data_IF_250377360484
#
_entry.id   IF_250377360484
#
_cell.length_a   1.000
_cell.length_b   1.000
_cell.length_c   1.000
_cell.angle_alpha   90.00
_cell.angle_beta   90.00
_cell.angle_gamma   90.00
#
_symmetry.space_group_name_H-M   'P 1'
#
loop_
_entity.id
_entity.type
_entity.pdbx_description
1 polymer ?
#
# COMPACT_ATOMS: atom_id res chain seq x y z
N UNK A 1 37.06 -13.53 -12.07
CA UNK A 1 36.13 -12.58 -11.25
C UNK A 1 35.73 -11.89 -11.65
N UNK A 2 34.24 -11.85 -12.05
CA UNK A 2 33.31 -10.94 -12.70
C UNK A 2 32.57 -10.24 -11.43
N UNK A 3 33.11 -8.61 -11.70
CA UNK A 3 32.67 -7.56 -10.24
C UNK A 3 30.89 -7.76 -10.84
N UNK A 4 30.18 -8.33 -9.69
CA UNK A 4 28.94 -7.73 -9.42
C UNK A 4 28.86 -6.71 -10.11
N UNK A 5 28.17 -6.54 -10.92
CA UNK A 5 27.41 -5.12 -11.33
C UNK A 5 26.19 -4.54 -9.99
N UNK A 6 26.80 -4.38 -9.61
CA UNK A 6 26.05 -3.44 -8.43
C UNK A 6 24.60 -2.87 -9.21
N UNK A 7 23.35 -3.17 -8.69
CA UNK A 7 22.27 -1.94 -9.24
C UNK A 7 22.51 -0.77 -8.81
N UNK A 8 22.73 0.09 -10.00
CA UNK A 8 22.94 1.40 -9.60
C UNK A 8 21.82 2.11 -8.39
N UNK A 9 20.61 1.77 -8.53
CA UNK A 9 19.52 2.51 -7.79
C UNK A 9 19.93 1.65 -6.01
N UNK A 10 20.33 -0.10 -6.06
CA UNK A 10 20.42 0.09 -4.69
C UNK A 10 21.55 0.21 -4.42
N UNK A 11 22.64 0.90 -4.72
CA UNK A 11 23.57 1.63 -4.29
C UNK A 11 23.46 3.32 -3.42
N UNK A 12 22.37 3.56 -4.63
CA UNK A 12 22.02 5.41 -4.06
C UNK A 12 20.88 4.77 -2.69
N UNK A 13 20.08 3.37 -2.79
CA UNK A 13 19.63 3.20 -1.80
C UNK A 13 20.17 3.04 -0.16
N UNK A 14 21.25 2.19 -0.51
CA UNK A 14 22.10 2.08 0.43
C UNK A 14 22.75 3.26 1.32
N UNK A 15 22.78 3.75 0.37
CA UNK A 15 23.48 5.62 0.68
C UNK A 15 22.36 6.61 1.25
N UNK A 16 21.42 6.15 1.10
CA UNK A 16 19.53 6.82 1.61
C UNK A 16 20.04 6.37 3.17
N UNK A 17 20.40 4.82 3.18
CA UNK A 17 20.24 4.31 4.68
C UNK A 17 21.16 4.93 5.43
N UNK A 18 22.57 5.84 5.15
CA UNK A 18 23.76 6.21 5.22
C UNK A 18 23.49 6.93 7.25
N UNK A 19 24.35 7.19 7.77
CA UNK A 19 23.42 7.22 8.95
C UNK A 19 24.28 8.84 8.93
N UNK A 20 25.17 9.26 7.94
CA UNK A 20 25.41 10.60 7.27
C UNK A 20 25.07 11.47 6.62
N UNK A 21 24.19 12.49 7.30
CA UNK A 21 23.15 13.55 6.45
C UNK A 21 23.61 13.96 5.29
N UNK A 22 25.01 14.51 5.03
CA UNK A 22 25.32 14.70 3.95
C UNK A 22 25.35 13.47 2.70
N UNK A 23 25.64 12.51 2.96
CA UNK A 23 25.48 10.87 2.32
C UNK A 23 24.01 11.10 1.71
N UNK A 24 23.25 11.15 2.52
CA UNK A 24 21.56 10.98 2.57
C UNK A 24 21.65 12.05 1.23
N UNK A 25 21.85 13.39 1.42
CA UNK A 25 21.42 14.36 0.68
C UNK A 25 21.85 14.48 -0.80
N UNK A 26 22.93 13.97 -1.09
CA UNK A 26 23.75 13.40 -2.19
C UNK A 26 22.78 12.54 -2.79
N UNK A 27 22.64 11.41 -1.71
CA UNK A 27 22.00 10.21 -2.53
C UNK A 27 20.43 10.69 -2.99
N UNK A 28 20.04 11.39 -2.64
CA UNK A 28 18.15 11.71 -2.59
C UNK A 28 18.51 12.52 -3.92
N UNK A 29 19.15 13.55 -4.01
CA UNK A 29 19.17 14.18 -5.30
C UNK A 29 19.67 13.29 -6.70
N UNK A 30 20.66 12.30 -6.01
CA UNK A 30 20.43 11.35 -7.46
C UNK A 30 19.23 10.53 -7.66
N UNK A 31 18.70 10.14 -7.15
CA UNK A 31 17.31 9.70 -6.78
C UNK A 31 16.72 10.10 -7.64
N UNK A 32 16.15 12.00 -7.20
CA UNK A 32 15.20 12.53 -7.76
C UNK A 32 15.95 12.55 -9.46
N UNK A 33 17.18 12.82 -10.11
CA UNK A 33 17.64 12.98 -11.03
C UNK A 33 17.15 11.49 -12.03
N UNK A 34 17.23 10.62 -11.31
CA UNK A 34 16.67 9.14 -12.00
C UNK A 34 15.26 9.25 -12.60
N UNK A 35 14.16 10.12 -12.20
CA UNK A 35 12.89 10.04 -12.49
C UNK A 35 12.00 9.20 -11.96
N UNK A 36 11.11 8.17 -12.53
CA UNK A 36 9.95 7.55 -12.39
C UNK A 36 10.78 6.00 -12.56
N UNK A 37 11.88 5.72 -13.14
CA UNK A 37 12.34 4.37 -13.21
C UNK A 37 13.21 4.19 -11.41
N UNK A 38 13.37 5.42 -10.93
CA UNK A 38 14.02 5.08 -9.46
C UNK A 38 13.17 4.90 -8.56
N UNK A 39 11.59 5.44 -8.69
CA UNK A 39 10.43 4.78 -7.93
C UNK A 39 10.49 3.23 -8.01
N UNK A 40 10.19 2.76 -9.36
CA UNK A 40 9.79 1.53 -9.38
C UNK A 40 11.37 0.80 -9.04
N UNK A 41 12.36 1.11 -8.93
CA UNK A 41 13.50 0.27 -8.05
C UNK A 41 13.18 0.59 -6.60
N UNK A 42 13.06 1.51 -6.23
CA UNK A 42 12.58 2.16 -4.47
C UNK A 42 12.10 1.12 -4.43
N UNK A 43 10.53 1.03 -5.35
CA UNK A 43 9.57 0.24 -5.05
C UNK A 43 9.80 -1.29 -4.28
N UNK A 44 10.31 -1.92 -5.39
CA UNK A 44 10.84 -3.21 -6.06
C UNK A 44 12.15 -3.42 -4.24
N UNK A 45 12.67 -2.39 -3.94
CA UNK A 45 13.31 -3.01 -2.60
C UNK A 45 12.41 -2.63 -1.28
N UNK A 46 12.02 -2.19 -1.16
CA UNK A 46 10.64 -2.10 -0.36
C UNK A 46 9.87 -3.23 -0.20
N UNK A 47 9.49 -3.92 -1.55
CA UNK A 47 8.60 -4.86 -1.44
C UNK A 47 9.43 -6.31 -1.56
N UNK A 48 10.83 -6.33 -1.58
CA UNK A 48 11.19 -7.29 -1.70
C UNK A 48 11.99 -7.30 0.06
N UNK A 49 11.92 -6.15 0.68
CA UNK A 49 12.49 -6.18 2.26
C UNK A 49 11.33 -6.61 3.24
N UNK A 50 10.07 -6.13 2.37
CA UNK A 50 8.66 -6.28 3.08
C UNK A 50 8.33 -7.96 3.24
N UNK A 51 8.53 -8.60 1.83
CA UNK A 51 8.36 -10.01 1.98
C UNK A 51 9.60 -10.67 2.71
N UNK A 52 10.78 -10.52 3.00
CA UNK A 52 11.74 -10.58 3.53
C UNK A 52 11.53 -10.42 5.43
N UNK A 53 10.75 -9.52 5.62
CA UNK A 53 10.18 -8.82 7.01
C UNK A 53 9.04 -10.37 7.42
N UNK A 54 8.27 -10.36 6.24
CA UNK A 54 7.18 -11.18 6.94
C UNK A 54 7.80 -12.92 6.99
N UNK A 55 8.61 -13.65 6.23
CA UNK A 55 10.00 -14.42 6.54
C UNK A 55 10.62 -14.45 7.74
N UNK A 56 11.16 -13.29 8.26
CA UNK A 56 11.87 -13.33 9.49
C UNK A 56 10.83 -12.87 10.72
N UNK A 57 9.58 -12.66 10.61
CA UNK A 57 8.46 -12.48 12.31
C UNK A 57 8.17 -13.60 12.03
N UNK A 58 7.75 -15.02 10.66
CA UNK A 58 7.17 -15.90 11.59
C UNK A 58 8.38 -16.95 11.90
N UNK A 59 9.58 -16.59 11.57
CA UNK A 59 11.11 -17.32 12.15
C UNK A 59 11.17 -16.72 13.36
N UNK A 60 11.31 -15.90 14.14
CA UNK A 60 11.03 -15.38 15.30
C UNK A 60 9.69 -15.24 16.10
N UNK A 61 8.83 -15.76 15.48
CA UNK A 61 7.81 -16.24 16.55
C UNK A 61 8.07 -17.78 16.98
N UNK A 62 8.45 -18.38 16.20
CA UNK A 62 8.77 -20.03 16.26
C UNK A 62 10.20 -19.90 16.98
N UNK A 63 11.18 -18.94 16.90
CA UNK A 63 12.43 -19.10 17.69
C UNK A 63 11.76 -18.61 19.38
N UNK A 64 11.05 -17.53 19.26
CA UNK A 64 10.77 -17.06 20.89
C UNK A 64 9.64 -18.17 21.29
N UNK A 65 8.70 -18.84 20.82
CA UNK A 65 8.06 -19.98 21.10
C UNK A 65 9.04 -21.17 21.84
N UNK A 66 9.72 -21.50 21.04
CA UNK A 66 11.05 -22.40 21.30
C UNK A 66 11.79 -21.62 22.34
N UNK A 67 12.37 -20.71 22.48
CA UNK A 67 12.97 -20.19 23.72
C UNK A 67 12.33 -19.97 24.82
N UNK A 68 11.18 -19.63 24.69
CA UNK A 68 9.80 -19.45 26.04
C UNK A 68 9.75 -21.18 26.75
N UNK A 69 9.70 -22.16 25.83
CA UNK A 69 9.41 -23.66 25.86
C UNK A 69 10.58 -24.05 26.97
N UNK A 70 12.23 -23.38 25.99
CA UNK A 70 13.38 -24.21 27.20
C UNK A 70 13.15 -23.27 27.64
N UNK A 71 13.33 -21.79 28.71
CA UNK A 71 12.85 -21.34 29.67
C UNK A 71 12.33 -21.97 30.58
N UNK A 72 10.86 -22.38 30.28
CA UNK A 72 9.71 -22.73 31.51
C UNK A 72 10.46 -24.41 31.60
N UNK A 73 11.14 -24.60 30.59
CA UNK A 73 12.04 -26.18 31.12
C UNK A 73 12.78 -26.13 31.99
N UNK A 74 14.18 -25.07 31.99
CA UNK A 74 15.00 -24.73 32.57
C UNK A 74 14.46 -24.76 34.04
N UNK A 75 13.94 -23.56 34.33
CA UNK A 75 13.39 -23.54 35.57
C UNK A 75 12.54 -24.80 36.31
N UNK A 76 12.08 -25.53 35.52
CA UNK A 76 11.28 -26.41 36.12
C UNK A 76 12.26 -27.97 36.64
N UNK A 77 13.28 -27.65 35.73
CA UNK A 77 14.34 -28.53 36.54
C UNK A 77 15.79 -28.11 37.33
N UNK A 78 16.08 -26.60 37.18
CA UNK A 78 17.15 -26.43 38.14
C UNK A 78 15.96 -25.79 39.33
N UNK A 79 15.28 -25.15 39.96
CA UNK A 79 14.71 -24.37 40.66
C UNK A 79 15.04 -22.78 40.80
N UNK A 80 16.43 -22.89 40.37
CA UNK A 80 17.02 -21.46 40.10
C UNK A 80 16.39 -20.27 39.71
N UNK A 81 16.37 -19.05 40.33
CA UNK A 81 16.03 -17.74 39.88
C UNK A 81 16.58 -17.88 38.41
N UNK A 82 15.32 -16.45 37.68
CA UNK A 82 15.52 -16.44 36.14
C UNK A 82 16.58 -14.81 35.44
N UNK A 83 17.05 -14.67 36.67
CA UNK A 83 18.13 -13.77 36.66
C UNK A 83 18.98 -13.21 35.45
N UNK A 84 19.57 -14.36 34.98
CA UNK A 84 20.26 -14.90 33.61
C UNK A 84 19.17 -14.43 32.40
N UNK A 85 18.31 -14.79 32.35
CA UNK A 85 17.76 -15.01 30.93
C UNK A 85 17.11 -13.16 30.14
N UNK A 86 17.92 -12.59 31.01
CA UNK A 86 17.28 -11.14 30.62
C UNK A 86 17.86 -10.55 29.47
N UNK A 87 19.11 -11.10 29.61
CA UNK A 87 20.07 -10.50 28.50
C UNK A 87 19.69 -11.31 27.11
N UNK A 88 19.15 -12.68 27.17
CA UNK A 88 19.05 -12.80 26.11
C UNK A 88 17.84 -12.29 25.22
N UNK A 89 17.00 -11.74 26.03
CA UNK A 89 15.53 -11.28 25.41
C UNK A 89 15.70 -10.06 24.63
N UNK A 90 16.33 -9.14 25.20
CA UNK A 90 17.28 -7.81 24.66
C UNK A 90 17.99 -7.83 22.88
N UNK A 91 19.11 -9.34 23.23
CA UNK A 91 19.50 -9.78 21.73
C UNK A 91 19.01 -9.83 20.89
N UNK A 92 17.54 -10.87 21.08
CA UNK A 92 16.46 -10.85 19.95
C UNK A 92 15.91 -10.14 19.95
N UNK A 93 15.53 -9.06 20.43
CA UNK A 93 14.75 -7.95 20.27
C UNK A 93 15.34 -7.23 18.81
N UNK A 94 16.47 -6.58 18.96
CA UNK A 94 17.41 -6.32 18.35
C UNK A 94 17.43 -6.35 17.16
N UNK A 95 16.74 -7.86 16.99
CA UNK A 95 16.16 -8.47 15.49
C UNK A 95 15.58 -8.21 14.53
N UNK A 96 14.49 -7.49 15.41
CA UNK A 96 12.99 -6.57 14.77
C UNK A 96 13.69 -5.31 14.73
N UNK A 97 14.84 -5.26 14.68
CA UNK A 97 14.99 -3.45 14.63
C UNK A 97 15.25 -3.15 13.27
N UNK A 98 14.08 -1.95 12.72
CA UNK A 98 13.71 -2.05 11.45
C UNK A 98 14.94 -1.47 11.04
N UNK A 99 15.42 -2.03 9.64
CA UNK A 99 16.44 -1.88 8.81
C UNK A 99 16.55 -0.36 8.32
N UNK A 100 18.12 0.36 8.22
CA UNK A 100 18.20 2.14 8.13
C UNK A 100 17.81 1.67 6.51
N UNK A 101 18.06 0.97 5.84
CA UNK A 101 17.51 0.91 4.64
C UNK A 101 16.12 1.24 4.23
N UNK A 102 15.57 0.65 4.95
CA UNK A 102 13.80 0.48 4.98
C UNK A 102 13.67 2.23 5.00
N UNK A 103 13.97 2.78 6.04
CA UNK A 103 13.75 3.72 6.44
C UNK A 103 13.86 4.95 5.59
N UNK A 104 15.18 4.70 4.90
CA UNK A 104 15.47 5.58 3.59
C UNK A 104 14.68 5.34 2.76
N UNK A 105 14.44 4.30 1.73
CA UNK A 105 13.58 4.05 1.29
C UNK A 105 11.74 4.32 1.28
N UNK A 106 11.39 3.92 2.94
CA UNK A 106 9.99 5.08 2.66
C UNK A 106 10.52 6.19 2.99
N UNK A 107 10.98 6.83 3.32
CA UNK A 107 11.71 8.30 3.13
C UNK A 107 11.59 9.01 1.75
N UNK A 108 12.12 8.16 0.75
CA UNK A 108 12.14 8.55 -0.35
C UNK A 108 10.76 8.28 -0.81
N UNK A 109 10.16 7.06 -0.66
CA UNK A 109 8.63 7.24 -1.26
C UNK A 109 7.43 7.97 -0.85
N UNK A 110 7.67 8.47 0.67
CA UNK A 110 6.94 9.97 0.93
C UNK A 110 7.11 11.16 -0.13
N UNK A 111 8.19 11.52 -0.79
CA UNK A 111 8.61 12.50 -1.33
C UNK A 111 7.48 12.45 -2.85
N UNK A 112 7.68 10.96 -3.33
CA UNK A 112 7.50 10.93 -4.71
C UNK A 112 6.02 11.21 -4.91
N UNK A 113 4.90 11.58 -4.22
CA UNK A 113 3.62 11.80 -4.39
C UNK A 113 2.82 10.75 -5.44
N UNK A 114 3.53 9.83 -5.56
CA UNK A 114 2.94 8.69 -6.33
C UNK A 114 1.84 7.44 -5.80
N UNK A 115 0.62 7.39 -5.87
CA UNK A 115 -0.59 6.58 -5.79
C UNK A 115 -0.21 5.08 -5.13
N UNK A 116 1.14 4.40 -5.58
CA UNK A 116 2.03 3.13 -5.85
C UNK A 116 2.83 3.50 -4.44
N UNK A 117 2.92 4.59 -3.76
CA UNK A 117 3.88 4.82 -2.58
C UNK A 117 3.25 3.95 -1.48
N UNK A 118 1.36 4.24 -1.72
CA UNK A 118 0.20 4.11 -0.25
C UNK A 118 0.35 2.63 0.22
N UNK A 119 0.75 1.65 -0.70
CA UNK A 119 0.94 0.05 0.03
C UNK A 119 2.31 -0.01 1.10
N UNK A 120 3.32 0.70 0.30
CA UNK A 120 4.66 0.61 1.32
C UNK A 120 4.64 1.48 2.68
N UNK A 121 4.20 3.28 2.65
CA UNK A 121 3.74 4.02 3.26
C UNK A 121 2.87 3.43 4.59
N UNK A 122 1.73 2.86 4.35
CA UNK A 122 0.84 2.13 4.92
C UNK A 122 1.56 0.85 5.97
N UNK A 123 2.51 -0.17 5.32
CA UNK A 123 2.83 -0.42 6.47
C UNK A 123 4.03 -0.09 7.13
N UNK A 124 4.47 1.32 6.66
CA UNK A 124 5.67 1.79 7.72
C UNK A 124 5.20 2.92 8.88
N UNK A 125 3.75 2.66 8.89
CA UNK A 125 3.16 3.39 10.02
C UNK A 125 2.69 2.21 11.56
N UNK A 126 2.94 0.50 10.65
CA UNK A 126 3.21 -0.16 12.17
C UNK A 126 4.45 -0.34 12.31
N UNK A 127 5.41 0.41 11.72
CA UNK A 127 7.40 0.67 12.33
C UNK A 127 6.76 0.88 13.54
N UNK A 128 8.30 0.99 14.58
CA UNK A 128 7.99 1.16 15.87
C UNK A 128 8.70 2.57 15.97
N UNK A 129 9.36 3.27 15.02
CA UNK A 129 10.31 4.51 14.73
C UNK A 129 8.88 5.54 14.62
N UNK A 130 9.14 6.71 15.67
CA UNK A 130 7.84 7.73 15.61
C UNK A 130 8.37 8.51 14.66
N UNK A 131 9.29 8.78 14.24
CA UNK A 131 9.54 9.71 13.46
C UNK A 131 9.13 9.55 12.05
N UNK A 132 9.69 8.31 11.43
CA UNK A 132 9.55 7.55 9.96
C UNK A 132 7.72 7.61 9.69
N UNK A 133 6.90 7.12 11.31
CA UNK A 133 5.62 6.93 11.29
C UNK A 133 5.07 8.88 11.32
N UNK A 134 5.71 9.44 11.55
CA UNK A 134 5.03 10.97 11.03
C UNK A 134 5.74 10.95 9.63
N UNK A 135 6.33 11.00 9.39
CA UNK A 135 6.95 11.13 8.07
C UNK A 135 5.76 10.39 6.91
N UNK A 136 5.43 9.14 7.05
CA UNK A 136 4.77 8.11 6.73
C UNK A 136 3.11 8.77 6.43
N UNK A 137 2.56 9.17 7.81
CA UNK A 137 1.49 9.86 8.23
C UNK A 137 1.20 11.14 7.17
N UNK A 138 1.68 12.13 7.12
CA UNK A 138 2.25 13.38 6.29
C UNK A 138 1.96 12.77 4.98
N UNK A 139 2.45 11.50 4.12
CA UNK A 139 2.70 11.62 2.67
C UNK A 139 1.10 10.52 2.72
N UNK A 140 0.55 9.70 3.47
CA UNK A 140 -0.58 9.13 3.11
C UNK A 140 -1.69 10.06 3.18
N UNK A 141 -1.60 11.12 4.09
CA UNK A 141 -2.67 12.15 4.26
C UNK A 141 -3.18 12.67 2.82
N UNK A 142 -2.09 13.04 1.94
CA UNK A 142 -1.91 13.75 0.87
C UNK A 142 -2.21 12.72 -0.19
N UNK A 143 -2.24 11.47 -0.36
CA UNK A 143 -1.76 10.06 -1.45
C UNK A 143 -3.20 9.44 -0.80
N UNK A 144 -3.78 9.13 0.08
CA UNK A 144 -4.70 8.37 -0.02
C UNK A 144 -6.33 9.10 -0.63
N UNK A 145 -6.75 10.22 -0.92
CA UNK A 145 -7.49 10.63 -1.27
C UNK A 145 -7.44 10.40 -2.74
N UNK A 146 -6.12 10.12 -3.29
CA UNK A 146 -6.07 10.12 -5.01
C UNK A 146 -6.01 8.89 -5.54
N UNK A 147 -6.41 7.60 -4.46
CA UNK A 147 -6.43 6.62 -4.70
C UNK A 147 -8.01 6.20 -5.57
N UNK A 148 -8.02 6.02 -6.65
CA UNK A 148 -9.15 5.38 -7.52
C UNK A 148 -9.40 3.95 -7.22
N UNK A 149 -10.65 3.64 -7.94
CA UNK A 149 -10.81 2.07 -7.58
C UNK A 149 -10.35 1.00 -8.49
N UNK A 150 -9.74 1.40 -9.28
CA UNK A 150 -8.72 0.99 -10.23
C UNK A 150 -7.54 0.14 -9.85
N UNK A 151 -7.17 1.49 -8.55
CA UNK A 151 -5.82 1.10 -7.77
C UNK A 151 -5.81 0.06 -6.69
N UNK A 152 -7.23 -0.67 -6.54
CA UNK A 152 -7.20 -1.84 -5.81
C UNK A 152 -6.47 -2.61 -5.25
N UNK A 153 -5.67 -3.15 -6.28
CA UNK A 153 -4.84 -4.04 -6.38
C UNK A 153 -3.23 -3.20 -6.18
N UNK A 154 -2.91 -2.52 -5.52
CA UNK A 154 -1.97 -1.92 -5.00
C UNK A 154 -2.14 -1.80 -3.55
N UNK A 155 -2.67 -2.33 -3.01
CA UNK A 155 -2.61 -2.50 -1.47
C UNK A 155 -2.95 -3.89 -1.06
N UNK A 156 -2.51 -4.74 -0.81
CA UNK A 156 -2.35 -5.71 -0.33
C UNK A 156 -3.14 -5.68 1.11
N UNK A 157 -3.68 -6.85 1.66
CA UNK A 157 -4.68 -7.13 2.65
C UNK A 157 -3.29 -7.00 3.56
N UNK A 158 -1.94 -6.81 3.77
CA UNK A 158 -1.42 -7.14 4.89
C UNK A 158 -1.29 -5.07 4.84
N UNK A 159 -1.47 -4.32 4.07
CA UNK A 159 -1.19 -2.81 4.37
C UNK A 159 -2.69 -2.31 4.59
N UNK A 160 -3.84 -3.03 3.86
CA UNK A 160 -5.36 -2.75 4.19
C UNK A 160 -5.54 -2.69 5.75
N UNK A 161 -5.16 -3.86 6.72
CA UNK A 161 -5.13 -4.19 7.70
C UNK A 161 -3.82 -2.85 8.57
N UNK A 162 -3.24 -2.80 8.13
CA UNK A 162 -2.26 -1.32 8.59
C UNK A 162 -3.29 0.07 8.44
N UNK A 163 -3.67 0.41 7.52
CA UNK A 163 -4.26 1.13 7.29
C UNK A 163 -5.68 1.05 8.52
N UNK A 164 -6.71 0.44 8.48
CA UNK A 164 -7.57 -0.25 9.50
C UNK A 164 -6.70 0.53 11.00
N UNK A 165 -5.78 -0.20 11.09
CA UNK A 165 -4.99 0.28 12.66
C UNK A 165 -5.24 1.58 12.35
N UNK A 166 -4.84 2.14 11.76
CA UNK A 166 -4.62 4.26 11.96
C UNK A 166 -5.87 4.79 11.94
N UNK A 167 -7.19 4.17 11.66
CA UNK A 167 -8.68 4.46 11.94
C UNK A 167 -8.46 4.64 13.84
N UNK A 168 -7.66 3.65 14.58
CA UNK A 168 -8.10 3.70 15.92
C UNK A 168 -6.64 4.95 16.55
N UNK A 169 -5.92 5.77 15.91
CA UNK A 169 -4.99 6.39 16.28
C UNK A 169 -5.56 7.65 16.60
N UNK A 170 -4.90 8.61 17.17
CA UNK A 170 -5.21 9.72 17.44
C UNK A 170 -5.14 11.30 16.25
N UNK A 171 -4.29 10.40 15.22
CA UNK A 171 -4.59 11.72 14.07
C UNK A 171 -5.47 11.10 13.39
N UNK A 172 -6.68 12.54 13.68
CA UNK A 172 -7.65 12.10 13.01
C UNK A 172 -7.77 12.74 11.28
N UNK A 173 -6.76 13.32 10.95
CA UNK A 173 -6.68 13.70 9.44
C UNK A 173 -5.93 12.69 8.69
N UNK A 174 -5.60 11.69 9.66
CA UNK A 174 -5.08 10.30 8.99
C UNK A 174 -6.41 9.50 8.64
N UNK A 175 -7.01 8.93 9.66
CA UNK A 175 -8.29 8.84 9.87
C UNK A 175 -9.13 8.90 8.89
N UNK A 176 -9.63 10.46 8.51
CA UNK A 176 -10.45 10.80 7.64
C UNK A 176 -9.76 10.35 5.95
N UNK A 177 -8.51 10.18 5.74
CA UNK A 177 -7.73 10.13 4.45
C UNK A 177 -7.86 8.60 4.26
N UNK A 178 -7.82 7.63 5.20
CA UNK A 178 -7.98 6.60 4.82
C UNK A 178 -9.47 6.30 5.03
N UNK A 179 -10.77 6.77 5.49
CA UNK A 179 -12.07 6.49 5.13
C UNK A 179 -12.26 6.80 3.48
N UNK A 180 -11.98 7.65 3.06
CA UNK A 180 -11.91 8.30 1.67
C UNK A 180 -11.34 7.33 0.69
N UNK A 181 -10.17 7.03 1.09
CA UNK A 181 -9.54 5.91 0.24
C UNK A 181 -10.50 4.48 0.67
N UNK A 182 -10.53 4.06 1.81
CA UNK A 182 -11.40 2.73 1.93
C UNK A 182 -12.86 3.14 1.24
N UNK A 183 -13.63 3.52 0.86
CA UNK A 183 -14.58 4.04 0.10
C UNK A 183 -14.08 3.50 -1.42
N UNK A 184 -13.32 4.37 -2.18
CA UNK A 184 -12.59 3.58 -3.15
C UNK A 184 -12.14 2.43 -3.73
N UNK A 185 -11.34 1.47 -2.49
CA UNK A 185 -10.52 0.74 -2.87
C UNK A 185 -10.96 -0.64 -1.36
N UNK A 186 -11.97 -0.20 -0.87
CA UNK A 186 -12.15 -1.34 0.55
C UNK A 186 -13.18 -2.37 -0.27
N UNK A 187 -12.43 -3.36 0.56
CA UNK A 187 -13.19 -4.93 0.39
C UNK A 187 -14.36 -5.53 1.45
N UNK A 188 -14.50 -6.66 1.51
CA UNK A 188 -15.29 -6.42 3.09
C UNK A 188 -14.35 -6.48 3.94
N UNK A 189 -13.41 -7.08 4.48
CA UNK A 189 -12.40 -6.52 5.27
C UNK A 189 -12.69 -5.53 6.30
N UNK A 190 -12.82 -4.17 5.12
CA UNK A 190 -12.99 -2.57 5.03
C UNK A 190 -14.24 -2.56 6.21
N UNK A 191 -15.36 -3.00 4.88
CA UNK A 191 -16.55 -2.90 5.83
C UNK A 191 -17.10 -3.22 7.23
N UNK A 192 -16.29 -4.20 8.01
CA UNK A 192 -16.49 -4.77 9.22
C UNK A 192 -15.40 -3.69 10.20
N UNK A 193 -14.38 -2.88 9.53
CA UNK A 193 -13.73 -2.12 10.43
C UNK A 193 -14.47 -0.57 10.30
N UNK A 194 -14.86 -0.36 9.29
CA UNK A 194 -15.59 0.98 9.17
C UNK A 194 -16.78 1.20 10.05
N UNK A 195 -17.25 -0.07 9.88
CA UNK A 195 -18.64 -0.47 10.50
C UNK A 195 -18.52 -0.41 12.26
N UNK A 196 -17.45 -0.69 12.76
CA UNK A 196 -17.26 -0.88 14.07
C UNK A 196 -16.67 0.33 14.38
N UNK A 197 -16.05 1.39 13.32
CA UNK A 197 -15.79 2.64 13.99
C UNK A 197 -16.88 3.49 13.52
N UNK A 198 -17.84 3.46 12.96
CA UNK A 198 -19.17 4.01 12.61
C UNK A 198 -20.37 3.68 13.75
N UNK A 199 -19.99 2.53 14.76
CA UNK A 199 -21.33 2.20 16.17
C UNK A 199 -20.06 2.83 17.56
N UNK A 200 -18.83 3.19 17.05
CA UNK A 200 -18.38 4.19 18.11
C UNK A 200 -18.92 4.66 18.73
N UNK A 201 -19.40 4.50 20.24
CA UNK A 201 -19.72 5.86 20.87
C UNK A 201 -19.10 7.04 20.86
N UNK A 202 -19.80 8.38 20.67
CA UNK A 202 -18.37 9.66 20.59
C UNK A 202 -18.17 9.44 22.42
N UNK A 203 -17.18 10.16 22.44
CA UNK A 203 -17.00 9.90 23.61
C UNK A 203 -16.65 9.29 24.76
N UNK A 204 -16.68 8.17 24.48
CA UNK A 204 -16.41 6.57 25.45
C UNK A 204 -14.82 6.87 25.97
N UNK A 205 -14.63 7.29 27.25
CA UNK A 205 -13.56 7.72 27.89
C UNK A 205 -12.87 7.15 28.11
N UNK A 206 -11.77 7.11 27.25
CA UNK A 206 -10.35 6.10 27.08
C UNK A 206 -9.21 7.13 26.17
N UNK A 207 -7.87 7.23 26.37
CA UNK A 207 -6.89 7.60 25.45
C UNK A 207 -6.78 6.84 23.91
N UNK A 208 -7.39 7.52 22.58
CA UNK A 208 -7.39 6.68 21.69
C UNK A 208 -8.76 6.21 20.79
N UNK A 209 -9.73 7.23 21.17
CA UNK A 209 -11.01 7.35 21.11
C UNK A 209 -11.11 8.36 19.26
N UNK A 210 -11.85 7.30 18.51
CA UNK A 210 -12.03 8.69 17.65
C UNK A 210 -12.65 9.92 17.51
N UNK A 211 -12.63 11.13 16.81
CA UNK A 211 -13.51 12.01 17.07
C UNK A 211 -14.81 11.57 16.82
N UNK A 212 -15.51 12.85 16.85
CA UNK A 212 -16.92 12.86 16.33
C UNK A 212 -16.97 12.91 14.99
N UNK A 213 -16.35 13.74 13.90
CA UNK A 213 -15.83 13.79 13.23
C UNK A 213 -15.34 12.82 12.18
N UNK A 214 -14.58 11.81 13.04
CA UNK A 214 -14.00 10.85 12.21
C UNK A 214 -15.47 9.47 12.07
N UNK A 215 -16.41 9.84 13.19
CA UNK A 215 -17.55 8.38 13.46
C UNK A 215 -18.09 9.03 12.65
N UNK A 216 -18.63 10.24 12.25
CA UNK A 216 -19.71 10.38 11.04
C UNK A 216 -19.25 10.43 10.04
N UNK A 217 -17.69 11.05 9.76
CA UNK A 217 -17.36 9.85 8.10
C UNK A 217 -17.51 8.86 8.13
N UNK A 218 -17.13 7.96 9.10
CA UNK A 218 -17.46 6.34 8.50
C UNK A 218 -18.37 6.47 7.97
N UNK A 219 -19.73 6.89 9.28
CA UNK A 219 -20.84 6.73 8.81
C UNK A 219 -21.49 7.02 7.36
N UNK A 220 -21.07 8.24 6.51
CA UNK A 220 -21.32 8.76 5.37
C UNK A 220 -20.34 7.56 4.40
N UNK A 221 -19.41 7.02 4.81
CA UNK A 221 -18.59 5.97 3.84
C UNK A 221 -19.30 4.89 3.48
N UNK A 222 -20.26 4.62 4.79
CA UNK A 222 -20.43 2.96 5.03
C UNK A 222 -21.40 2.70 4.00
N UNK A 223 -22.56 3.07 2.90
CA UNK A 223 -23.32 3.07 1.75
C UNK A 223 -22.67 2.71 0.65
N UNK A 224 -21.88 3.82 0.32
CA UNK A 224 -20.34 3.60 -1.00
C UNK A 224 -19.98 2.16 -1.02
N UNK A 225 -19.20 1.64 0.15
CA UNK A 225 -18.71 0.71 0.65
C UNK A 225 -19.28 -0.71 0.64
N UNK A 226 -20.26 -0.68 1.18
CA UNK A 226 -21.62 -1.68 0.81
C UNK A 226 -21.99 -2.10 -0.57
N UNK A 227 -22.24 -0.88 -0.97
CA UNK A 227 -22.18 -0.92 -3.04
C UNK A 227 -21.57 -1.43 -3.33
N UNK A 228 -20.33 -1.20 -3.10
CA UNK A 228 -18.93 -1.72 -4.01
C UNK A 228 -18.95 -3.26 -2.89
N UNK A 229 -18.72 -3.75 -2.03
CA UNK A 229 -18.68 -4.81 -1.49
C UNK A 229 -19.82 -5.81 -2.84
N UNK A 230 -21.02 -5.61 -2.78
CA UNK A 230 -22.06 -6.00 -2.93
C UNK A 230 -21.59 -5.99 -4.60
N UNK A 231 -21.19 -5.14 -5.31
CA UNK A 231 -20.69 -5.28 -6.73
C UNK A 231 -19.49 -6.67 -6.65
N UNK A 232 -18.08 -6.58 -5.93
CA UNK A 232 -17.17 -7.39 -6.10
C UNK A 232 -17.79 -8.30 -5.82
N UNK A 233 -18.85 -9.07 -4.65
CA UNK A 233 -19.85 -10.22 -4.48
C UNK A 233 -20.55 -10.63 -5.98
N UNK A 234 -21.11 -10.17 -6.38
CA UNK A 234 -21.74 -10.14 -7.80
C UNK A 234 -20.44 -10.29 -8.55
N UNK A 235 -19.47 -9.74 -8.88
CA UNK A 235 -18.93 -10.30 -10.02
C UNK A 235 -17.40 -11.51 -9.78
N UNK A 236 -17.76 -11.75 -8.53
CA UNK A 236 -17.02 -13.06 -8.21
C UNK A 236 -18.31 -14.24 -8.54
N UNK A 237 -19.12 -14.32 -8.04
CA UNK A 237 -19.92 -15.11 -8.62
C UNK A 237 -20.18 -15.55 -10.06
N UNK A 238 -20.41 -14.45 -11.22
CA UNK A 238 -20.36 -14.35 -12.30
C UNK A 238 -19.17 -15.14 -13.03
N UNK A 239 -18.10 -15.24 -12.14
CA UNK A 239 -16.41 -15.70 -12.54
C UNK A 239 -16.31 -17.04 -12.34
N UNK A 240 -17.37 -17.57 -11.35
CA UNK A 240 -17.54 -19.21 -10.77
C UNK A 240 -18.00 -19.82 -11.86
N UNK A 241 -19.23 -19.54 -12.51
CA UNK A 241 -20.14 -20.16 -13.45
C UNK A 241 -19.65 -20.55 -14.88
N UNK A 242 -18.22 -19.91 -15.27
CA UNK A 242 -17.86 -20.29 -16.09
C UNK A 242 -16.44 -21.35 -15.97
N UNK A 243 -15.85 -21.41 -14.71
CA UNK A 243 -15.36 -22.46 -14.15
C UNK A 243 -16.11 -23.97 -14.03
N UNK A 244 -15.93 -24.40 -15.21
CA UNK A 244 -16.89 -25.85 -15.40
C UNK A 244 -15.57 -26.46 -14.67
N UNK A 245 -16.35 -27.53 -13.63
CA UNK A 245 -15.21 -28.83 -13.09
C UNK A 245 -14.30 -29.25 -13.94
N UNK A 246 -13.24 -28.84 -13.82
CA UNK A 246 -11.88 -29.75 -14.73
C UNK A 246 -11.98 -31.18 -14.58
N UNK A 247 -12.85 -31.95 -14.05
CA UNK A 247 -13.32 -32.78 -14.23
C UNK A 247 -14.59 -33.68 -14.76
N UNK A 248 -15.28 -33.40 -16.18
CA UNK A 248 -16.39 -33.91 -16.38
C UNK A 248 -16.33 -35.15 -16.94
N UNK A 249 -14.91 -35.79 -16.84
CA UNK A 249 -14.66 -36.81 -17.42
C UNK A 249 -14.67 -38.55 -17.08
N UNK A 250 -14.74 -37.98 -15.55
CA UNK A 250 -15.06 -39.07 -14.84
C UNK A 250 -16.84 -39.24 -14.72
N UNK A 251 -17.70 -38.78 -14.96
CA UNK A 251 -19.07 -38.51 -14.65
C UNK A 251 -19.80 -38.42 -16.08
N UNK A 252 -19.24 -37.80 -17.55
CA UNK A 252 -19.83 -38.31 -19.10
C UNK A 252 -19.41 -40.07 -19.33
N UNK A 253 -21.16 -40.71 -18.63
CA UNK A 253 -21.39 -41.94 -19.30
C UNK A 253 -20.83 -41.99 -20.60
N UNK A 254 -19.78 -43.14 -21.04
CA UNK A 254 -19.60 -43.92 -22.22
C UNK A 254 -21.05 -44.23 -22.97
N UNK A 255 -20.81 -43.79 -24.31
CA UNK A 255 -21.83 -43.44 -25.26
C UNK A 255 -21.27 -45.05 -25.18
N UNK A 256 -22.31 -46.10 -25.43
CA UNK A 256 -22.71 -47.53 -25.96
C UNK A 256 -22.06 -47.40 -27.21
N UNK A 257 -21.19 -48.26 -27.21
CA UNK A 257 -20.39 -48.27 -28.59
C UNK A 257 -21.51 -48.79 -29.91
N UNK A 258 -22.26 -48.20 -30.51
CA UNK A 258 -23.17 -48.52 -32.02
C UNK A 258 -21.93 -48.39 -33.53
N UNK A 259 -21.34 -49.19 -33.78
CA UNK A 259 -20.62 -49.72 -34.27
C UNK A 259 -21.42 -48.38 -35.80
N UNK A 260 -21.55 -47.87 -36.01
CA UNK A 260 -22.03 -46.94 -36.96
C UNK A 260 -21.54 -45.97 -38.10
N UNK A 261 -20.90 -46.42 -39.68
CA UNK A 261 -19.90 -45.66 -40.05
C UNK A 261 -20.29 -44.44 -40.97
N UNK A 262 -19.13 -43.69 -41.41
CA UNK A 262 -18.99 -42.23 -41.30
C UNK A 262 -19.70 -41.49 -42.15
N UNK A 263 -20.65 -40.81 -42.26
CA UNK A 263 -21.36 -39.52 -43.16
C UNK A 263 -19.73 -38.34 -43.40
N UNK A 264 -19.09 -38.21 -43.97
CA UNK A 264 -17.81 -37.10 -44.44
C UNK A 264 -18.92 -36.68 -45.32
N UNK A 265 -19.61 -35.29 -45.03
CA UNK A 265 -19.63 -34.32 -45.94
C UNK A 265 -20.71 -32.83 -44.77
N UNK A 266 -20.03 -32.12 -44.87
CA UNK A 266 -20.70 -30.29 -44.08
C UNK A 266 -20.64 -30.29 -42.99
N UNK A 267 -19.53 -29.38 -42.28
CA UNK A 267 -20.31 -28.11 -42.56
C UNK A 267 -19.05 -27.06 -42.82
N UNK A 268 -19.23 -26.20 -44.14
CA UNK A 268 -19.45 -24.86 -44.73
C UNK A 268 -18.41 -24.15 -43.73
N UNK A 269 -17.18 -23.51 -44.32
CA UNK A 269 -16.79 -22.39 -43.53
C UNK A 269 -17.21 -21.33 -44.03
N UNK A 270 -17.70 -20.42 -43.68
CA UNK A 270 -18.25 -18.85 -44.31
C UNK A 270 -16.82 -18.44 -44.78
N UNK A 271 -16.19 -18.31 -45.91
CA UNK A 271 -15.43 -17.51 -46.58
C UNK A 271 -15.72 -16.04 -46.53
N UNK A 272 -16.24 -15.38 -45.48
CA UNK A 272 -15.80 -14.05 -45.51
C UNK A 272 -15.11 -12.58 -45.95
N UNK A 273 -14.57 -12.99 -47.10
CA UNK A 273 -13.56 -11.94 -47.50
C UNK A 273 -14.37 -10.89 -48.29
N UNK A 274 -13.69 -9.54 -47.79
CA UNK A 274 -14.04 -8.30 -48.46
C UNK A 274 -14.51 -7.11 -46.90
N UNK A 275 -14.01 -6.14 -46.48
CA UNK A 275 -14.34 -4.77 -46.65
C UNK A 275 -12.62 -4.32 -46.83
N UNK A 276 -12.36 -4.18 -48.22
CA UNK A 276 -11.19 -2.69 -48.37
C UNK A 276 -11.48 -1.07 -48.02
N UNK A 277 -10.76 -0.62 -47.39
CA UNK A 277 -10.47 0.89 -47.80
C UNK A 277 -11.19 1.46 -46.48
N UNK A 278 -10.67 3.26 -46.72
CA UNK A 278 -9.49 3.55 -46.86
C UNK A 278 -8.85 5.01 -45.83
N UNK A 279 -7.71 5.27 -46.10
CA UNK A 279 -7.43 6.84 -45.89
C UNK A 279 -7.22 7.00 -44.20
N UNK A 280 -6.40 7.03 -43.85
CA UNK A 280 -4.66 8.43 -43.97
C UNK A 280 -5.44 9.70 -43.92
N UNK A 281 -5.97 9.94 -42.49
CA UNK A 281 -6.31 11.26 -41.91
C UNK A 281 -5.56 11.71 -41.07
N UNK A 282 -4.46 12.51 -41.55
CA UNK A 282 -3.80 13.46 -40.93
C UNK A 282 -4.27 14.76 -40.15
N UNK A 283 -3.90 14.47 -38.81
CA UNK A 283 -4.37 15.83 -37.88
C UNK A 283 -4.19 17.30 -37.99
N UNK A 284 -5.20 17.65 -38.75
CA UNK A 284 -5.18 19.27 -39.06
C UNK A 284 -4.02 20.01 -37.47
N UNK A 285 -3.23 20.90 -37.81
CA UNK A 285 -2.53 21.76 -37.37
C UNK A 285 -4.05 22.74 -37.54
N UNK A 286 -4.52 22.42 -36.14
CA UNK A 286 -5.16 23.74 -34.95
C UNK A 286 -4.18 24.69 -34.60
N UNK A 287 -3.61 25.88 -35.61
CA UNK A 287 -3.68 26.96 -35.67
C UNK A 287 -4.52 27.35 -34.26
N UNK A 288 -3.75 27.94 -33.30
CA UNK A 288 -4.19 28.69 -32.14
C UNK A 288 -3.19 30.29 -32.34
N UNK A 289 -3.97 30.88 -33.01
CA UNK A 289 -3.97 32.50 -32.74
C UNK A 289 -4.43 32.39 -31.34
N UNK A 290 -4.39 33.30 -30.87
CA UNK A 290 -4.78 33.68 -29.22
C UNK A 290 -4.16 34.31 -28.05
N UNK A 291 -3.17 35.39 -29.14
CA UNK A 291 -2.68 36.04 -27.38
C UNK A 291 -3.49 37.11 -26.69
N UNK A 292 -4.06 36.35 -25.48
CA UNK A 292 -4.53 36.93 -24.84
C UNK A 292 -3.60 37.35 -23.35
N UNK A 293 -2.78 38.67 -23.45
CA UNK A 293 -1.79 39.17 -22.23
C UNK A 293 -2.03 39.11 -21.31
N UNK A 294 -1.69 38.31 -19.99
CA UNK A 294 -2.09 38.40 -18.74
C UNK A 294 -1.82 39.47 -18.16
N UNK A 295 -2.34 40.62 -17.39
CA UNK A 295 -1.78 41.91 -16.77
C UNK A 295 -1.38 41.06 -15.37
N UNK A 296 -0.06 41.85 -15.57
CA UNK A 296 0.98 41.57 -14.19
C UNK A 296 0.02 41.84 -13.09
N UNK A 297 0.90 41.24 -11.43
CA UNK A 297 0.26 41.38 -10.93
C UNK A 297 0.42 42.69 -10.12
N UNK A 298 -0.17 43.73 -9.42
CA UNK A 298 -0.05 44.54 -8.79
C UNK A 298 0.94 44.27 -7.63
N UNK A 299 1.90 44.87 -7.27
CA UNK A 299 2.57 44.70 -6.16
C UNK A 299 1.89 45.71 -5.28
N UNK A 300 1.08 45.32 -3.93
CA UNK A 300 0.74 46.17 -2.89
C UNK A 300 1.68 46.44 -2.55
N UNK A 301 2.02 47.85 -1.14
CA UNK A 301 3.24 48.05 -0.40
C UNK A 301 2.69 47.38 0.64
N UNK A 302 3.68 46.18 1.69
CA UNK A 302 3.50 45.84 2.88
C UNK A 302 3.67 46.92 3.99
N UNK A 303 2.41 47.92 4.11
CA UNK A 303 2.77 48.38 4.79
C UNK A 303 3.63 47.55 6.83
N UNK A 304 4.36 48.19 6.53
CA UNK A 304 5.51 47.99 8.14
C UNK A 304 4.86 49.03 9.48
N UNK A 305 3.76 48.43 9.39
CA UNK A 305 2.76 49.31 10.75
C UNK A 305 3.81 48.64 12.28
N UNK A 306 4.79 49.24 12.80
CA UNK A 306 5.48 49.20 14.18
C UNK A 306 4.44 48.93 15.02
N UNK A 307 5.22 47.87 16.19
CA UNK A 307 4.14 48.26 17.64
C UNK A 307 5.73 48.14 18.31
N UNK A 308 6.18 49.34 18.77
CA UNK A 308 6.76 49.52 20.00
C UNK A 308 6.07 49.24 21.06
N UNK A 309 6.59 48.74 21.84
CA UNK A 309 5.75 47.98 23.44
C UNK A 309 7.38 49.03 24.61
N UNK A 310 7.19 49.68 25.24
CA UNK A 310 7.95 50.10 26.31
C UNK A 310 7.84 49.15 27.58
N UNK A 311 8.84 48.69 28.29
CA UNK A 311 8.98 47.76 29.12
C UNK A 311 9.08 49.40 30.02
N UNK A 312 8.24 48.65 31.14
CA UNK A 312 8.48 49.63 32.84
C UNK A 312 9.23 48.28 33.56
#
# INVERSE_FOLDING_TARGET
>A
MGRRQTDPVKDIVSRLASGKPAVRAVAESELRGLGPEALESVLRVMADEARARSARKRIFVVALAFYVALVVLVITVTKEDVGGFFGFFSALMSLLAVSEMQKGAARAAARFQDPRCAGPLAEALDFGDKGLRAEAERALIGLLPRLRASDADLLSPAQRKSLHRALGRPNQELALAVLSALEQVGDESSLEAVRQLAEAAPGSRGRGWPSSRVVEAARECLPALEERVDRLRAGATLLRATAAPDDPASSLLRPAAGSGAPVTDQLLRPSGEGESSPASRAPRSAEWDGGEAVPAPATLPVSLSGQETPRA
#
